data_IF_482489050428
#
_entry.id   IF_482489050428
#
_cell.length_a   1.000
_cell.length_b   1.000
_cell.length_c   1.000
_cell.angle_alpha   90.00
_cell.angle_beta   90.00
_cell.angle_gamma   90.00
#
_symmetry.space_group_name_H-M   'P 1'
#
loop_
_entity.id
_entity.type
_entity.pdbx_description
1 polymer ?
#
# COMPACT_ATOMS: atom_id res chain seq x y z
N UNK A 1 -10.14 14.19 -0.49
CA UNK A 1 -10.43 13.71 -1.79
C UNK A 1 -9.91 13.59 -3.36
N UNK A 2 -9.39 12.24 -3.45
CA UNK A 2 -8.77 12.41 -4.55
C UNK A 2 -9.58 12.01 -5.90
N UNK A 3 -10.80 11.91 -6.34
CA UNK A 3 -11.44 11.85 -7.00
C UNK A 3 -12.58 12.52 -7.56
N UNK A 4 -13.17 13.26 -8.06
CA UNK A 4 -14.51 14.11 -8.26
C UNK A 4 -15.77 13.62 -8.82
N UNK A 5 -17.17 14.08 -8.09
CA UNK A 5 -18.21 13.50 -8.64
C UNK A 5 -18.62 13.09 -9.76
N UNK A 6 -18.46 13.74 -10.70
CA UNK A 6 -18.78 13.52 -12.20
C UNK A 6 -17.44 12.42 -12.64
N UNK A 7 -16.45 12.42 -12.31
CA UNK A 7 -15.65 11.20 -12.49
C UNK A 7 -16.19 10.13 -12.38
N UNK A 8 -16.76 9.66 -11.18
CA UNK A 8 -17.43 8.75 -10.59
C UNK A 8 -18.89 8.39 -11.19
N UNK A 9 -20.19 9.53 -11.23
CA UNK A 9 -21.20 9.29 -12.28
C UNK A 9 -20.80 8.93 -13.68
N UNK A 10 -19.53 9.52 -14.11
CA UNK A 10 -19.28 8.98 -15.46
C UNK A 10 -19.29 7.42 -15.71
N UNK A 11 -18.96 6.68 -14.83
CA UNK A 11 -18.40 4.83 -14.95
C UNK A 11 -19.63 4.74 -13.91
N UNK A 12 -20.89 5.18 -13.80
CA UNK A 12 -21.89 4.65 -13.30
C UNK A 12 -22.73 4.23 -14.45
N UNK A 13 -23.69 3.07 -14.71
CA UNK A 13 -24.56 2.95 -15.50
C UNK A 13 -26.16 3.39 -15.56
N UNK A 14 -26.19 4.00 -14.28
CA UNK A 14 -27.41 4.75 -14.34
C UNK A 14 -26.96 6.52 -13.66
N UNK A 15 -28.28 7.33 -13.48
CA UNK A 15 -28.09 8.96 -13.10
C UNK A 15 -28.63 8.55 -11.42
N UNK A 16 -27.61 9.44 -10.97
CA UNK A 16 -27.55 9.80 -9.30
C UNK A 16 -28.92 10.57 -9.34
N UNK A 17 -29.65 10.17 -7.99
CA UNK A 17 -30.82 10.83 -7.54
C UNK A 17 -29.58 12.10 -6.53
N UNK A 18 -30.28 13.06 -5.94
CA UNK A 18 -29.43 14.09 -5.14
C UNK A 18 -29.22 13.21 -3.59
N UNK A 19 -30.09 12.48 -3.35
CA UNK A 19 -29.42 11.51 -1.76
C UNK A 19 -28.38 10.78 -2.27
N UNK A 20 -28.61 9.99 -3.98
CA UNK A 20 -27.27 8.86 -4.12
C UNK A 20 -26.02 9.73 -4.28
N UNK A 21 -26.36 11.08 -4.79
CA UNK A 21 -25.07 11.87 -5.08
C UNK A 21 -24.50 12.24 -3.40
N UNK A 22 -24.82 12.84 -2.64
CA UNK A 22 -24.79 12.38 -0.91
C UNK A 22 -24.08 11.65 -0.27
N UNK A 23 -24.52 10.60 -1.10
CA UNK A 23 -23.98 9.05 -0.59
C UNK A 23 -22.49 9.39 -1.24
N UNK A 24 -22.83 9.05 -2.48
CA UNK A 24 -21.40 8.73 -3.71
C UNK A 24 -20.11 10.36 -2.92
N UNK A 25 -20.54 11.01 -2.69
CA UNK A 25 -19.43 12.56 -1.84
C UNK A 25 -19.17 11.45 -0.81
N UNK A 26 -19.78 11.26 0.14
CA UNK A 26 -19.30 10.39 1.42
C UNK A 26 -18.48 9.47 1.43
N UNK A 27 -18.49 8.73 0.32
CA UNK A 27 -18.38 7.43 -0.49
C UNK A 27 -16.42 7.85 -0.90
N UNK A 28 -16.72 8.40 -1.68
CA UNK A 28 -15.66 8.83 -2.11
C UNK A 28 -14.50 9.46 -1.39
N UNK A 29 -14.94 10.40 -0.35
CA UNK A 29 -14.16 10.63 1.40
C UNK A 29 -13.65 9.60 2.30
N UNK A 30 -14.75 9.05 1.99
CA UNK A 30 -14.69 7.52 2.74
C UNK A 30 -13.18 6.75 2.06
N UNK A 31 -13.20 6.58 0.90
CA UNK A 31 -12.49 5.87 0.19
C UNK A 31 -10.94 6.78 -0.32
N UNK A 32 -11.14 7.50 -0.23
CA UNK A 32 -9.80 8.59 -0.40
C UNK A 32 -8.84 8.23 1.17
N UNK A 33 -9.54 8.30 2.25
CA UNK A 33 -9.33 8.38 3.28
C UNK A 33 -8.64 6.76 3.88
N UNK A 34 -9.41 5.65 3.26
CA UNK A 34 -8.79 4.51 3.22
C UNK A 34 -7.62 4.19 2.39
N UNK A 35 -7.34 5.13 1.30
CA UNK A 35 -6.25 5.33 0.22
C UNK A 35 -5.36 5.57 0.96
N UNK A 36 -5.48 6.84 1.80
CA UNK A 36 -4.02 7.14 2.73
C UNK A 36 -3.96 6.09 3.72
N UNK A 37 -4.69 5.40 4.47
CA UNK A 37 -4.53 4.62 5.26
C UNK A 37 -3.57 3.40 4.77
N UNK A 38 -3.86 2.89 3.79
CA UNK A 38 -2.97 1.68 3.70
C UNK A 38 -1.83 2.57 2.42
N UNK A 39 -2.10 3.21 1.89
CA UNK A 39 -1.29 4.00 1.22
C UNK A 39 -0.38 4.94 1.86
N UNK A 40 -0.24 6.36 1.25
CA UNK A 40 0.62 7.58 1.80
C UNK A 40 -0.54 8.23 1.60
N UNK A 41 -0.14 9.39 2.01
CA UNK A 41 -0.93 11.11 1.74
C UNK A 41 -0.28 11.30 0.33
N UNK A 42 -1.04 11.33 -0.39
CA UNK A 42 -0.88 12.27 -1.88
C UNK A 42 -1.51 13.60 -2.04
N UNK A 43 -1.24 14.66 -2.23
CA UNK A 43 -1.72 15.60 -2.57
C UNK A 43 -2.35 16.12 -3.60
N UNK A 44 -3.86 16.72 -4.10
CA UNK A 44 -4.69 16.29 -4.17
C UNK A 44 -4.29 16.28 -6.14
N UNK A 45 -3.58 17.55 -6.20
CA UNK A 45 -2.81 17.89 -8.00
C UNK A 45 -2.03 16.70 -8.45
N UNK A 46 -1.78 15.70 -7.72
CA UNK A 46 -0.33 14.87 -7.93
C UNK A 46 -0.26 13.54 -7.01
N UNK A 47 -1.28 13.04 -7.23
CA UNK A 47 -2.58 11.78 -6.94
C UNK A 47 -2.08 10.97 -8.67
N UNK A 48 -1.49 10.06 -8.09
CA UNK A 48 -1.27 8.77 -8.93
C UNK A 48 -2.64 8.50 -9.08
N UNK A 49 -2.95 8.40 -11.01
CA UNK A 49 -4.07 8.33 -11.72
C UNK A 49 -3.89 6.64 -11.66
N UNK A 50 -3.68 5.48 -11.08
CA UNK A 50 -3.76 4.18 -10.09
C UNK A 50 -4.64 4.65 -9.14
N UNK A 51 -4.17 5.58 -7.96
CA UNK A 51 -4.32 5.52 -6.90
C UNK A 51 -5.59 5.74 -7.00
N UNK A 52 -6.23 6.79 -7.68
CA UNK A 52 -7.58 7.10 -8.47
C UNK A 52 -8.50 6.50 -8.62
N UNK A 53 -8.24 5.57 -9.81
CA UNK A 53 -8.58 4.97 -9.73
C UNK A 53 -9.29 3.72 -9.02
N UNK A 54 -8.52 3.38 -8.00
CA UNK A 54 -8.67 2.62 -7.13
C UNK A 54 -9.92 2.99 -6.25
N UNK A 55 -10.09 4.46 -5.69
CA UNK A 55 -10.92 5.21 -4.93
C UNK A 55 -12.34 5.09 -5.96
N UNK A 56 -12.03 5.29 -6.82
CA UNK A 56 -13.15 5.45 -7.96
C UNK A 56 -14.02 4.10 -7.96
N UNK A 57 -13.40 3.12 -8.31
CA UNK A 57 -13.60 1.69 -8.04
C UNK A 57 -14.29 1.01 -6.59
N UNK A 58 -13.70 1.59 -5.42
CA UNK A 58 -14.02 1.40 -4.69
C UNK A 58 -15.70 2.06 -4.21
N UNK A 59 -15.51 3.07 -4.02
CA UNK A 59 -16.72 4.26 -4.26
C UNK A 59 -17.58 3.66 -4.91
N UNK A 60 -17.75 3.42 -6.46
CA UNK A 60 -18.65 2.92 -7.38
C UNK A 60 -19.61 0.83 -6.99
N UNK A 61 -17.86 0.72 -6.43
CA UNK A 61 -18.82 -0.90 -5.83
C UNK A 61 -19.54 -0.59 -4.51
N UNK A 62 -19.66 0.46 -3.74
CA UNK A 62 -20.21 0.55 -2.55
C UNK A 62 -21.52 1.04 -2.84
N UNK A 63 -21.63 1.70 -3.77
CA UNK A 63 -22.83 2.38 -4.34
C UNK A 63 -24.01 1.33 -5.23
N UNK A 64 -22.94 0.83 -5.80
CA UNK A 64 -23.83 -0.94 -6.60
C UNK A 64 -24.79 -1.33 -5.49
N UNK A 65 -23.94 -1.77 -4.10
CA UNK A 65 -24.35 -2.21 -3.30
C UNK A 65 -24.13 -2.03 -1.70
N UNK A 66 -25.14 -0.64 -1.58
CA UNK A 66 -24.70 0.13 -0.24
C UNK A 66 -24.92 -0.64 0.91
N UNK A 67 -26.05 -1.88 1.10
CA UNK A 67 -26.31 -3.06 1.73
C UNK A 67 -25.87 -4.19 1.88
N UNK A 68 -24.60 -4.06 1.30
CA UNK A 68 -23.76 -5.15 1.48
C UNK A 68 -23.88 -6.67 1.10
N UNK A 69 -25.79 -6.63 0.03
CA UNK A 69 -25.98 -8.09 -0.21
C UNK A 69 -25.18 -8.91 -1.08
N UNK A 70 -24.81 -10.07 -0.49
CA UNK A 70 -23.86 -11.11 -1.56
C UNK A 70 -24.77 -12.08 -2.62
N UNK A 71 -26.34 -12.04 -1.59
CA UNK A 71 -27.10 -12.89 -2.80
C UNK A 71 -28.50 -12.55 -2.15
N UNK A 72 -29.20 -11.90 -3.65
CA UNK A 72 -30.61 -11.97 -3.69
C UNK A 72 -31.24 -12.76 -4.39
N UNK A 73 -31.81 -13.89 -3.71
CA UNK A 73 -32.70 -14.60 -4.38
C UNK A 73 -34.37 -15.18 -3.91
N UNK A 74 -34.90 -14.81 -3.88
CA UNK A 74 -36.84 -15.20 -3.64
C UNK A 74 -36.94 -16.39 -3.97
N UNK A 75 -37.22 -17.32 -2.48
CA UNK A 75 -37.54 -18.95 -2.69
C UNK A 75 -36.37 -20.02 -2.45
N UNK A 76 -35.93 -20.13 -1.11
CA UNK A 76 -35.38 -21.56 -0.65
C UNK A 76 -34.10 -21.76 -1.33
N UNK A 77 -33.03 -21.64 -0.47
CA UNK A 77 -31.86 -22.59 -0.58
C UNK A 77 -30.74 -22.40 0.50
N UNK A 78 -30.19 -22.62 1.55
CA UNK A 78 -29.08 -22.83 2.37
C UNK A 78 -27.90 -22.17 2.33
N UNK A 79 -27.39 -21.63 3.40
CA UNK A 79 -27.20 -20.40 3.71
C UNK A 79 -25.60 -21.17 3.89
N UNK A 80 -24.41 -20.66 2.75
CA UNK A 80 -23.38 -20.59 3.30
C UNK A 80 -22.58 -19.11 2.94
N UNK A 81 -22.16 -18.82 4.67
CA UNK A 81 -21.38 -17.73 4.95
C UNK A 81 -20.02 -17.71 4.53
N UNK A 82 -19.62 -16.93 3.08
CA UNK A 82 -18.50 -16.39 2.79
C UNK A 82 -17.98 -15.73 3.44
N UNK A 83 -17.01 -15.91 4.21
CA UNK A 83 -16.00 -14.92 4.98
C UNK A 83 -15.29 -14.08 4.33
N UNK A 84 -15.41 -13.90 2.84
CA UNK A 84 -14.94 -12.45 2.52
C UNK A 84 -15.56 -11.56 2.21
N UNK A 85 -16.80 -11.29 2.87
CA UNK A 85 -17.61 -10.49 2.24
C UNK A 85 -18.71 -9.91 3.43
N UNK A 86 -18.82 -10.50 4.56
CA UNK A 86 -19.54 -10.68 5.73
C UNK A 86 -18.90 -9.44 6.80
N UNK A 87 -17.32 -9.12 6.48
CA UNK A 87 -17.15 -7.90 7.55
C UNK A 87 -16.99 -6.66 7.12
N UNK A 88 -17.13 -6.40 5.70
CA UNK A 88 -16.94 -5.09 4.59
C UNK A 88 -18.14 -4.81 4.62
N UNK A 89 -19.93 -5.40 4.73
CA UNK A 89 -20.75 -5.10 4.08
C UNK A 89 -21.32 -4.10 4.60
N UNK A 90 -22.17 -2.72 4.18
CA UNK A 90 -22.10 -1.75 4.17
C UNK A 90 -21.52 -0.18 4.43
N UNK A 91 -19.94 -1.15 3.70
CA UNK A 91 -19.13 0.03 4.25
C UNK A 91 -18.51 0.02 2.63
N UNK A 92 -17.49 1.39 2.64
CA UNK A 92 -16.41 1.50 1.85
C UNK A 92 -15.41 0.68 1.62
N UNK A 93 -14.76 -0.55 0.61
CA UNK A 93 -13.69 -1.33 1.35
C UNK A 93 -12.85 -1.41 -0.01
N UNK A 94 -11.53 -1.78 0.26
CA UNK A 94 -10.47 -2.16 -0.72
C UNK A 94 -10.18 -3.71 -0.85
N UNK A 95 -10.14 -4.29 -2.14
CA UNK A 95 -9.60 -5.72 -1.82
C UNK A 95 -8.43 -5.98 -1.28
N UNK A 96 -7.81 -7.06 -1.26
CA UNK A 96 -6.41 -7.57 -0.64
C UNK A 96 -5.35 -6.85 -1.86
N UNK A 97 -5.77 -7.53 -2.57
CA UNK A 97 -5.04 -7.28 -3.94
C UNK A 97 -5.00 -5.69 -4.76
N UNK A 98 -6.15 -5.12 -4.32
CA UNK A 98 -6.07 -2.77 -4.02
C UNK A 98 -5.62 -2.82 -2.83
N UNK A 99 -5.18 -3.11 -1.89
CA UNK A 99 -4.75 -2.87 -0.56
C UNK A 99 -2.79 -2.84 -0.70
N UNK A 100 -2.66 -4.55 -1.26
CA UNK A 100 -0.74 -4.70 -1.70
C UNK A 100 -0.39 -3.55 -2.93
N UNK A 101 -1.80 -3.26 -3.70
CA UNK A 101 -0.93 -2.06 -4.72
C UNK A 101 -1.03 -0.96 -4.12
N UNK A 102 -2.11 -0.03 -3.63
CA UNK A 102 -1.56 0.84 -3.31
C UNK A 102 -0.60 0.95 -1.72
N UNK A 103 0.05 -0.15 -0.90
CA UNK A 103 0.95 -0.64 -0.05
C UNK A 103 2.38 -0.39 -1.16
N UNK A 104 2.47 -0.47 -2.12
CA UNK A 104 3.40 -0.64 -3.22
C UNK A 104 3.86 0.73 -3.94
N UNK A 105 2.57 1.65 -4.52
CA UNK A 105 2.41 3.09 -4.70
C UNK A 105 3.08 3.84 -3.93
N UNK A 106 2.65 3.22 -2.46
CA UNK A 106 3.23 4.55 -1.30
C UNK A 106 4.92 4.07 -1.15
N UNK A 107 5.36 2.69 -1.26
CA UNK A 107 6.99 2.58 -1.14
C UNK A 107 7.17 1.91 0.01
N UNK A 108 5.48 1.51 0.60
CA UNK A 108 5.84 0.95 1.93
C UNK A 108 6.23 -0.58 2.05
N UNK A 109 6.22 -1.47 1.03
CA UNK A 109 6.94 -2.32 0.31
C UNK A 109 8.62 -2.74 0.75
N UNK A 110 9.10 -3.05 1.60
CA UNK A 110 10.93 -3.28 0.88
C UNK A 110 10.99 -4.30 -0.43
N UNK A 111 11.01 -4.08 -1.46
CA UNK A 111 10.76 -4.70 -2.13
C UNK A 111 12.28 -5.56 -2.47
N UNK A 112 13.21 -4.79 -2.08
CA UNK A 112 14.75 -5.40 -2.07
C UNK A 112 15.21 -5.08 -0.75
N UNK A 113 15.98 -5.49 -0.07
CA UNK A 113 16.28 -5.65 1.06
C UNK A 113 17.77 -5.63 1.00
N UNK A 114 19.12 -5.20 1.51
CA UNK A 114 20.26 -5.71 1.52
C UNK A 114 20.74 -5.99 2.87
N UNK A 115 20.90 -7.80 3.05
CA UNK A 115 21.18 -7.98 4.62
C UNK A 115 22.82 -7.77 4.97
N UNK A 116 23.47 -7.37 5.69
CA UNK A 116 25.02 -7.53 5.43
C UNK A 116 24.96 -8.98 6.55
N UNK A 117 25.24 -9.85 5.78
CA UNK A 117 26.07 -11.59 6.12
C UNK A 117 27.21 -11.16 6.98
N UNK A 118 27.28 -11.12 8.48
CA UNK A 118 28.13 -11.03 9.00
C UNK A 118 28.88 -12.36 9.61
N UNK A 119 30.16 -12.98 9.80
CA UNK A 119 30.83 -13.85 10.15
C UNK A 119 30.77 -13.62 12.09
N UNK A 120 30.53 -15.15 12.19
CA UNK A 120 30.23 -14.83 13.57
C UNK A 120 31.37 -14.57 14.19
N UNK A 121 31.77 -13.62 15.02
CA UNK A 121 32.68 -13.00 15.85
C UNK A 121 33.47 -11.87 15.28
N UNK A 122 32.86 -11.16 13.71
CA UNK A 122 33.64 -9.78 13.03
C UNK A 122 32.98 -8.64 14.62
N UNK A 123 34.07 -8.12 14.61
CA UNK A 123 34.45 -7.23 14.85
C UNK A 123 34.58 -6.05 14.02
N UNK A 124 32.78 -5.27 13.82
CA UNK A 124 32.89 -4.05 12.72
C UNK A 124 33.69 -2.93 13.47
N UNK A 125 34.91 -3.19 13.76
CA UNK A 125 35.66 -1.79 14.18
C UNK A 125 35.00 -0.78 13.40
N UNK A 126 34.56 0.41 13.78
CA UNK A 126 34.08 1.64 13.48
C UNK A 126 34.97 2.68 13.04
N UNK A 127 36.64 1.91 12.81
CA UNK A 127 37.47 2.51 12.28
C UNK A 127 38.73 1.94 11.53
N UNK A 128 38.04 1.09 11.01
CA UNK A 128 38.83 0.14 9.68
C UNK A 128 38.82 1.58 8.66
N UNK A 129 39.82 2.57 9.22
CA UNK A 129 40.32 3.46 8.09
C UNK A 129 40.79 3.21 6.69
N UNK A 130 40.57 4.23 5.60
CA UNK A 130 41.09 3.48 4.50
C UNK A 130 42.56 3.41 4.31
N UNK A 131 42.78 1.94 4.03
CA UNK A 131 44.05 1.23 3.84
C UNK A 131 43.90 -0.04 4.70
N UNK A 132 43.36 -0.59 5.64
CA UNK A 132 43.54 -1.78 6.10
C UNK A 132 42.50 -2.64 6.19
N UNK A 133 43.21 -3.74 6.60
CA UNK A 133 42.00 -5.15 6.20
C UNK A 133 41.79 -5.65 7.64
N UNK A 134 40.15 -5.91 7.94
CA UNK A 134 40.01 -6.77 8.95
C UNK A 134 40.22 -7.95 9.36
N UNK A 135 40.98 -8.40 10.42
CA UNK A 135 41.48 -9.56 10.97
C UNK A 135 40.83 -10.23 12.21
N UNK A 136 40.47 -11.62 12.20
CA UNK A 136 40.20 -11.88 13.51
C UNK A 136 41.07 -11.69 14.56
N UNK A 137 40.35 -10.80 15.58
CA UNK A 137 40.91 -10.43 17.17
C UNK A 137 40.61 -9.38 17.13
N UNK A 138 40.64 -9.03 18.79
CA UNK A 138 40.51 -7.56 19.09
C UNK A 138 42.12 -6.94 18.71
N UNK A 139 42.18 -5.48 18.09
CA UNK A 139 43.17 -4.84 18.12
C UNK A 139 43.99 -5.14 17.00
N UNK A 140 44.32 -6.21 16.74
CA UNK A 140 44.81 -6.63 14.90
C UNK A 140 44.46 -5.69 14.00
N UNK A 141 44.82 -4.86 13.13
CA UNK A 141 44.35 -4.40 11.89
C UNK A 141 45.70 -4.82 11.06
N UNK A 142 45.72 -5.25 9.71
CA UNK A 142 46.44 -5.77 9.20
C UNK A 142 46.77 -4.56 8.05
N UNK A 143 47.77 -3.47 7.54
CA UNK A 143 47.76 -2.75 6.52
C UNK A 143 47.67 -3.47 5.10
N UNK A 144 46.81 -2.84 3.85
CA UNK A 144 46.61 -3.64 2.84
C UNK A 144 47.52 -3.22 1.82
N UNK A 145 48.37 -2.43 2.06
CA UNK A 145 49.37 -1.63 1.32
C UNK A 145 51.06 -2.39 2.02
N UNK A 146 51.82 -2.83 1.35
CA UNK A 146 53.24 -2.47 1.70
C UNK A 146 53.54 -1.45 2.20
N UNK A 147 53.51 0.04 2.26
CA UNK A 147 54.02 1.17 2.76
C UNK A 147 53.05 2.05 2.70
N UNK A 148 52.79 2.64 3.96
CA UNK A 148 51.90 4.19 4.23
C UNK A 148 51.85 5.15 3.26
N UNK A 149 52.44 5.03 1.72
CA UNK A 149 52.08 5.89 1.14
C UNK A 149 51.44 5.65 0.17
N UNK A 150 50.50 4.65 0.02
CA UNK A 150 49.67 4.00 -0.87
C UNK A 150 50.29 3.56 -2.01
N UNK A 151 49.37 2.70 -3.16
CA UNK A 151 50.43 2.29 -4.82
C UNK A 151 50.97 3.28 -5.37
N UNK A 152 50.72 4.74 -5.08
CA UNK A 152 51.85 5.58 -5.72
C UNK A 152 52.80 6.61 -5.33
#
# INVERSE_FOLDING_TARGET
>A
MYATLDELTDRMDWELDADELRIAASALQDASDLAMSYGREWPAPTVPRLVKTLVLKAAARYLRNPNGYVQSRAGDETLAWGDAHGRDAGSVYFTREEIRLLEELAGRRPTLASVPVMAWGTVLGSAVGTGRVPVEGPGSSFPFFSDDRGPW
#
